data_IF_758965309990
#
_entry.id   IF_758965309990
#
_cell.length_a   1.000
_cell.length_b   1.000
_cell.length_c   1.000
_cell.angle_alpha   90.00
_cell.angle_beta   90.00
_cell.angle_gamma   90.00
#
_symmetry.space_group_name_H-M   'P 1'
#
loop_
_entity.id
_entity.type
_entity.pdbx_description
1 polymer ?
#
# COMPACT_ATOMS: atom_id res chain seq x y z
N UNK A 1 -15.63 -30.13 -6.64
CA UNK A 1 -13.95 -30.79 -6.84
C UNK A 1 -13.90 -31.83 -5.32
N UNK A 2 -13.97 -32.89 -5.85
CA UNK A 2 -13.60 -34.04 -5.17
C UNK A 2 -13.07 -33.55 -3.22
N UNK A 3 -13.75 -33.76 -2.41
CA UNK A 3 -12.90 -32.97 -1.06
C UNK A 3 -11.60 -34.00 -0.85
N UNK A 4 -11.28 -34.73 -1.73
CA UNK A 4 -9.71 -35.66 -1.64
C UNK A 4 -9.03 -34.71 -2.59
N UNK A 5 -9.19 -33.94 -3.18
CA UNK A 5 -8.61 -33.46 -4.04
C UNK A 5 -8.32 -31.72 -3.36
N UNK A 6 -8.82 -32.05 -2.50
CA UNK A 6 -8.27 -30.03 -1.93
C UNK A 6 -7.34 -30.20 -1.25
N UNK A 7 -6.33 -29.24 -2.14
CA UNK A 7 -4.94 -28.87 -1.66
C UNK A 7 -5.17 -27.97 -0.72
N UNK A 8 -4.92 -28.08 0.95
CA UNK A 8 -4.63 -27.01 1.82
C UNK A 8 -3.38 -26.44 1.19
N UNK A 9 -3.06 -25.35 1.57
CA UNK A 9 -1.58 -24.52 2.31
C UNK A 9 -1.34 -25.28 2.84
N UNK A 10 0.19 -25.68 3.43
CA UNK A 10 1.29 -25.38 4.51
C UNK A 10 0.71 -23.98 5.91
N UNK A 11 0.43 -24.30 6.72
CA UNK A 11 0.73 -23.03 7.20
C UNK A 11 2.42 -22.64 7.38
N UNK A 12 3.52 -22.28 6.46
CA UNK A 12 4.93 -21.71 6.79
C UNK A 12 5.04 -20.51 7.43
N UNK A 13 5.74 -20.41 8.53
CA UNK A 13 6.11 -19.08 8.95
C UNK A 13 6.87 -18.18 8.02
N UNK A 14 6.92 -17.48 7.66
CA UNK A 14 7.07 -16.32 6.93
C UNK A 14 8.09 -16.23 7.36
N UNK A 15 9.69 -16.07 6.78
CA UNK A 15 10.94 -15.53 7.47
C UNK A 15 11.08 -14.45 7.55
N UNK A 16 11.78 -14.27 9.28
CA UNK A 16 11.47 -12.86 9.65
C UNK A 16 12.71 -12.34 8.39
N UNK A 17 13.70 -12.38 7.62
CA UNK A 17 14.68 -12.04 6.88
C UNK A 17 14.01 -11.25 5.74
N UNK A 18 12.90 -11.91 5.47
CA UNK A 18 11.92 -11.57 4.80
C UNK A 18 11.18 -10.08 4.57
N UNK A 19 10.73 -9.51 6.15
CA UNK A 19 9.97 -9.09 6.68
C UNK A 19 10.69 -7.52 6.42
N UNK A 20 9.77 -6.70 5.91
CA UNK A 20 10.02 -5.25 5.62
C UNK A 20 10.09 -4.46 6.98
N UNK A 21 10.92 -4.13 7.28
CA UNK A 21 11.33 -3.11 8.43
C UNK A 21 11.32 -2.07 8.03
N UNK A 22 10.63 -1.14 9.00
CA UNK A 22 10.37 0.54 8.63
C UNK A 22 11.57 1.12 9.28
N UNK A 23 12.23 2.04 8.79
CA UNK A 23 13.32 2.94 9.46
C UNK A 23 12.79 4.24 8.97
N UNK A 24 13.35 5.31 10.43
CA UNK A 24 12.98 6.57 10.18
C UNK A 24 14.19 7.10 10.50
N UNK A 25 14.93 7.39 9.11
CA UNK A 25 16.37 8.07 9.19
C UNK A 25 16.35 9.67 10.41
N UNK A 26 15.10 10.28 10.40
CA UNK A 26 15.11 11.92 11.06
C UNK A 26 13.63 11.75 11.51
N UNK A 27 13.46 12.24 12.04
CA UNK A 27 12.10 12.68 12.93
C UNK A 27 11.30 13.43 12.00
N UNK A 28 9.99 12.61 11.34
CA UNK A 28 9.31 12.61 10.88
C UNK A 28 8.23 14.29 10.88
N UNK A 29 8.29 14.19 12.53
CA UNK A 29 7.50 15.59 12.85
C UNK A 29 8.19 16.77 13.36
N UNK A 30 9.41 16.80 13.12
CA UNK A 30 10.72 17.87 12.87
C UNK A 30 10.05 19.11 11.61
N UNK A 31 10.03 18.54 10.66
CA UNK A 31 9.26 19.66 9.34
C UNK A 31 7.93 19.96 9.38
N UNK A 32 7.19 19.78 10.62
CA UNK A 32 6.01 20.40 10.47
C UNK A 32 5.58 21.83 10.68
N UNK A 33 4.71 21.91 9.43
CA UNK A 33 4.35 23.37 9.25
C UNK A 33 3.97 24.13 10.09
N UNK A 34 4.05 25.22 10.61
CA UNK A 34 3.34 26.05 12.22
C UNK A 34 2.01 26.70 11.10
N UNK A 35 0.73 26.15 11.87
CA UNK A 35 -0.40 26.55 11.73
C UNK A 35 -0.50 28.40 11.85
N UNK A 36 -0.85 29.30 10.97
CA UNK A 36 -1.41 30.63 11.46
C UNK A 36 -2.49 30.57 12.56
N UNK A 37 -2.50 31.55 13.65
CA UNK A 37 -3.76 31.91 14.25
C UNK A 37 -4.06 33.44 13.85
N UNK A 38 -5.06 34.17 13.30
CA UNK A 38 -6.34 33.60 12.88
C UNK A 38 -5.88 32.83 11.26
N UNK A 39 -6.46 31.66 11.35
CA UNK A 39 -6.82 30.81 9.63
C UNK A 39 -7.00 31.88 8.84
N UNK A 40 -5.73 32.10 7.61
CA UNK A 40 -6.25 32.52 6.06
C UNK A 40 -7.40 32.23 5.72
N UNK A 41 -8.30 32.59 4.82
CA UNK A 41 -9.44 31.84 3.65
C UNK A 41 -8.94 31.38 2.93
N UNK A 42 -9.46 30.74 2.64
CA UNK A 42 -9.22 29.28 1.44
C UNK A 42 -9.13 29.92 0.34
N UNK A 43 -8.09 29.22 -0.60
CA UNK A 43 -7.25 28.84 -1.80
C UNK A 43 -6.91 28.24 -1.90
N UNK A 44 -8.01 27.69 -3.41
CA UNK A 44 -7.44 26.27 -3.68
C UNK A 44 -5.79 26.28 -3.92
N UNK A 45 -5.61 24.98 -4.07
CA UNK A 45 -4.37 24.83 -4.20
C UNK A 45 -4.14 24.16 -5.28
N UNK A 46 -2.77 23.39 -5.49
CA UNK A 46 -2.47 22.73 -6.74
C UNK A 46 -3.44 21.24 -6.95
N UNK A 47 -3.54 20.51 -6.03
CA UNK A 47 -4.12 19.27 -6.21
C UNK A 47 -5.59 19.20 -5.23
N UNK A 48 -5.79 20.22 -4.05
CA UNK A 48 -7.01 20.37 -3.65
C UNK A 48 -7.28 21.79 -3.97
N UNK A 49 -8.35 21.34 -5.12
CA UNK A 49 -9.25 22.10 -5.91
C UNK A 49 -10.37 22.68 -4.94
N UNK A 50 -11.36 23.33 -4.82
CA UNK A 50 -12.81 24.11 -4.39
C UNK A 50 -13.43 22.88 -4.50
N UNK A 51 -13.91 22.56 -5.58
CA UNK A 51 -14.81 21.04 -5.76
C UNK A 51 -14.41 19.85 -5.12
N UNK A 52 -13.18 19.12 -4.79
CA UNK A 52 -12.59 18.62 -3.58
C UNK A 52 -12.68 18.75 -2.44
N UNK A 53 -12.44 20.15 -2.17
CA UNK A 53 -12.78 20.60 -0.65
C UNK A 53 -14.54 20.39 -0.16
N UNK A 54 -15.43 21.27 -1.34
CA UNK A 54 -16.84 21.48 -0.49
C UNK A 54 -17.03 19.58 -0.71
N UNK A 55 -16.62 18.70 -1.37
CA UNK A 55 -17.16 17.24 -0.91
C UNK A 55 -16.84 16.81 0.60
N UNK A 56 -15.72 17.14 0.75
CA UNK A 56 -15.14 16.52 1.97
C UNK A 56 -15.61 17.70 2.87
N UNK A 57 -15.82 18.70 2.75
CA UNK A 57 -16.91 19.48 4.09
C UNK A 57 -18.09 19.23 4.00
N UNK A 58 -18.74 19.26 3.04
CA UNK A 58 -20.15 18.18 3.35
C UNK A 58 -20.10 16.92 3.67
N UNK A 59 -19.43 16.30 3.80
CA UNK A 59 -19.52 14.87 4.54
C UNK A 59 -18.89 15.21 5.68
N UNK A 60 -18.26 16.15 6.35
CA UNK A 60 -17.47 16.53 7.45
C UNK A 60 -18.90 17.14 8.01
N UNK A 61 -19.97 17.60 8.04
CA UNK A 61 -20.62 18.75 8.21
C UNK A 61 -22.03 17.63 8.35
N UNK A 62 -22.10 16.70 7.57
CA UNK A 62 -23.31 15.70 7.39
C UNK A 62 -22.68 14.62 8.93
N UNK A 63 -21.49 14.31 9.05
CA UNK A 63 -20.95 13.71 10.07
C UNK A 63 -21.31 14.56 11.50
N UNK A 64 -21.00 15.64 11.44
CA UNK A 64 -21.40 16.41 12.50
C UNK A 64 -20.72 16.18 13.63
N UNK A 65 -19.05 15.79 13.73
CA UNK A 65 -18.13 15.56 14.61
C UNK A 65 -17.71 16.48 14.88
N UNK A 66 -17.18 17.72 13.41
CA UNK A 66 -16.32 18.69 14.13
C UNK A 66 -16.59 20.10 14.03
N UNK A 67 -16.00 20.87 15.00
CA UNK A 67 -16.73 22.45 14.99
C UNK A 67 -16.34 23.29 13.50
N UNK A 68 -17.13 24.38 13.16
CA UNK A 68 -17.01 24.76 12.43
C UNK A 68 -15.48 25.35 12.08
N UNK A 69 -14.88 25.91 13.37
CA UNK A 69 -13.06 26.16 13.64
C UNK A 69 -12.26 24.71 13.22
N UNK A 70 -12.36 24.22 13.55
CA UNK A 70 -11.82 22.64 13.17
C UNK A 70 -11.71 21.85 11.85
N UNK A 71 -12.76 22.17 11.17
CA UNK A 71 -13.66 22.06 9.98
C UNK A 71 -12.30 23.16 9.04
N UNK A 72 -11.83 24.60 9.49
CA UNK A 72 -11.48 25.29 9.11
C UNK A 72 -9.53 24.54 9.16
N UNK A 73 -9.00 24.08 10.04
CA UNK A 73 -7.97 23.67 10.49
C UNK A 73 -8.03 22.51 9.56
N UNK A 74 -8.87 21.70 9.30
CA UNK A 74 -8.57 20.42 8.83
C UNK A 74 -7.94 20.58 7.62
N UNK A 75 -8.89 22.20 6.79
CA UNK A 75 -8.65 22.38 5.54
C UNK A 75 -7.28 23.06 5.41
N UNK A 76 -6.90 23.54 6.33
CA UNK A 76 -5.46 24.12 6.48
C UNK A 76 -4.20 23.23 6.35
N UNK A 77 -4.59 22.32 7.00
CA UNK A 77 -3.64 20.82 7.70
C UNK A 77 -3.72 20.02 6.07
N UNK A 78 -4.42 19.98 5.10
CA UNK A 78 -4.90 19.35 4.32
C UNK A 78 -4.13 20.20 3.14
N UNK A 79 -4.53 21.48 3.02
CA UNK A 79 -3.72 22.51 1.86
C UNK A 79 -2.27 22.46 2.29
N UNK A 80 -1.72 22.55 3.18
CA UNK A 80 -0.37 22.14 3.77
C UNK A 80 0.43 20.59 3.16
N UNK A 81 -0.53 19.79 3.24
CA UNK A 81 -0.17 18.42 2.73
C UNK A 81 -0.06 17.87 1.03
N UNK A 82 -1.22 19.05 0.22
CA UNK A 82 -1.38 18.63 -0.75
C UNK A 82 -1.00 17.55 -1.43
N UNK A 83 0.35 17.86 -1.41
CA UNK A 83 1.33 17.17 -2.16
C UNK A 83 1.71 15.77 -2.19
N UNK A 84 1.28 15.21 -0.55
CA UNK A 84 1.49 14.24 -0.08
C UNK A 84 0.56 13.39 -0.23
N UNK A 85 -0.86 13.64 -0.76
CA UNK A 85 -1.98 13.06 -1.14
C UNK A 85 -2.46 13.18 -2.38
N UNK A 86 -2.95 11.87 -2.95
CA UNK A 86 -2.74 11.53 -4.29
C UNK A 86 -4.50 11.43 -4.06
N UNK A 87 -5.32 12.21 -5.45
CA UNK A 87 -6.79 12.08 -5.51
C UNK A 87 -7.02 11.03 -6.98
N UNK A 88 -6.05 10.71 -7.92
CA UNK A 88 -6.06 9.89 -8.60
C UNK A 88 -4.74 9.27 -9.03
N UNK A 89 -4.65 7.73 -9.47
CA UNK A 89 -3.23 7.21 -9.74
C UNK A 89 -2.57 7.78 -10.22
N UNK A 90 -2.42 9.24 -11.08
CA UNK A 90 -1.59 9.89 -11.67
C UNK A 90 -0.63 10.72 -10.59
N UNK A 91 -0.84 10.85 -9.84
CA UNK A 91 -0.75 11.72 -8.19
C UNK A 91 0.25 10.96 -7.57
N UNK A 92 -0.15 9.03 -7.55
CA UNK A 92 0.22 8.28 -6.76
C UNK A 92 1.99 8.46 -6.36
N UNK A 93 2.17 8.74 -5.20
CA UNK A 93 3.68 9.27 -4.96
C UNK A 93 4.24 7.43 -4.57
N UNK A 94 5.50 7.71 -4.66
CA UNK A 94 5.98 6.02 -3.11
C UNK A 94 6.98 7.22 -2.11
N UNK A 95 6.87 6.13 -1.49
CA UNK A 95 7.78 6.76 0.23
C UNK A 95 9.36 6.39 -0.44
N UNK A 96 9.79 7.73 0.70
CA UNK A 96 11.35 8.09 0.42
C UNK A 96 11.58 6.45 0.46
N UNK A 97 12.81 6.19 -0.10
CA UNK A 97 13.73 4.34 -0.25
C UNK A 97 14.73 4.27 0.48
N UNK A 98 14.63 5.43 1.75
CA UNK A 98 15.65 5.56 2.94
C UNK A 98 14.71 5.09 3.83
N UNK A 99 13.26 4.77 4.36
CA UNK A 99 12.05 4.51 5.04
C UNK A 99 11.66 2.85 4.90
N UNK A 100 12.21 2.40 3.74
CA UNK A 100 11.95 0.97 3.25
C UNK A 100 13.42 0.10 2.50
N UNK A 101 13.59 -0.33 3.37
CA UNK A 101 14.50 -1.36 2.47
C UNK A 101 13.95 -2.03 1.47
N UNK A 102 14.59 -2.54 0.18
CA UNK A 102 13.87 -3.21 -0.82
C UNK A 102 13.39 -4.67 -0.30
N UNK A 103 12.34 -4.70 -1.08
CA UNK A 103 11.36 -5.90 -0.77
C UNK A 103 12.76 -7.14 -1.27
N UNK A 104 12.55 -8.11 -0.62
CA UNK A 104 13.20 -9.35 -0.92
C UNK A 104 11.97 -10.40 -1.12
N UNK A 105 11.94 -10.80 -2.29
CA UNK A 105 10.96 -11.81 -2.23
C UNK A 105 11.48 -13.55 -2.04
N UNK A 106 10.93 -14.19 -1.00
CA UNK A 106 11.01 -15.45 -0.72
C UNK A 106 11.09 -16.26 -2.19
N UNK A 107 12.06 -16.91 -2.68
CA UNK A 107 12.22 -17.70 -3.70
C UNK A 107 12.09 -19.08 -3.23
N UNK A 108 11.55 -20.34 -3.52
CA UNK A 108 11.88 -21.63 -3.23
C UNK A 108 12.62 -21.93 -4.50
N UNK A 109 13.52 -22.94 -3.89
CA UNK A 109 14.11 -23.51 -5.17
C UNK A 109 13.31 -24.49 -6.04
N UNK A 110 13.05 -24.37 -6.87
CA UNK A 110 12.04 -24.79 -8.08
C UNK A 110 12.90 -26.22 -7.97
N UNK A 111 11.99 -27.16 -7.95
CA UNK A 111 12.22 -28.79 -8.01
C UNK A 111 11.42 -28.91 -9.29
N UNK A 112 12.34 -29.45 -10.87
CA UNK A 112 12.28 -29.92 -11.87
C UNK A 112 10.81 -31.10 -11.86
N UNK A 113 9.94 -30.80 -12.76
CA UNK A 113 9.01 -31.44 -12.58
C UNK A 113 9.74 -32.86 -13.70
N UNK A 114 10.28 -33.91 -12.71
CA UNK A 114 10.64 -34.77 -13.18
C UNK A 114 9.13 -35.51 -13.96
N UNK A 115 9.11 -35.90 -14.35
CA UNK A 115 7.67 -37.08 -14.92
C UNK A 115 9.06 -38.21 -15.09
N UNK A 116 8.24 -39.09 -14.41
CA UNK A 116 8.63 -40.45 -13.86
C UNK A 116 8.39 -41.06 -15.60
N UNK A 117 9.62 -41.65 -15.75
CA UNK A 117 9.54 -42.44 -17.39
C UNK A 117 8.89 -43.64 -17.30
N UNK A 118 7.65 -43.70 -18.53
CA UNK A 118 6.99 -44.46 -18.48
C UNK A 118 7.86 -45.89 -18.39
N UNK A 119 6.94 -46.74 -17.60
CA UNK A 119 7.52 -48.20 -17.94
C UNK A 119 7.11 -48.83 -19.51
N UNK A 120 8.40 -49.00 -20.32
CA UNK A 120 8.61 -49.94 -21.60
C UNK A 120 7.43 -50.68 -21.15
N UNK A 121 6.63 -51.23 -22.02
CA UNK A 121 5.71 -52.46 -21.85
C UNK A 121 6.56 -53.64 -22.22
N UNK A 122 6.38 -54.91 -21.66
CA UNK A 122 7.47 -56.08 -21.33
C UNK A 122 6.95 -56.51 -23.21
N UNK A 123 6.32 -56.66 -23.91
CA UNK A 123 6.29 -57.03 -25.16
C UNK A 123 6.91 -56.10 -26.26
N UNK A 124 7.15 -54.93 -25.97
CA UNK A 124 8.42 -54.06 -26.50
C UNK A 124 9.72 -54.55 -26.40
N UNK A 125 10.29 -55.00 -25.10
CA UNK A 125 11.84 -55.16 -24.75
C UNK A 125 12.32 -56.10 -25.90
N UNK A 126 11.63 -56.76 -26.77
CA UNK A 126 11.98 -57.54 -27.78
C UNK A 126 12.56 -56.75 -28.99
N UNK A 127 12.20 -55.31 -29.40
CA UNK A 127 11.82 -54.80 -30.62
C UNK A 127 12.96 -53.58 -30.17
N UNK A 128 13.53 -53.46 -28.77
CA UNK A 128 14.34 -51.92 -29.01
C UNK A 128 15.79 -52.54 -28.94
#
# INVERSE_FOLDING_TARGET
KPVAKKVNPILGIFPDEFKVVRHFPEDPLKSLPLIPDPLPPFKPGKRLTQERWDKIEGELKKIGFLWPKEIQLAQAVLLSNELGIAWDDTEKGQFRSDYFEPIKLPTIQHVPWIEKNMRIPPGLHDQL
#
